data_IF_051679473181
#
_entry.id   IF_051679473181
#
_cell.length_a   1.000
_cell.length_b   1.000
_cell.length_c   1.000
_cell.angle_alpha   90.00
_cell.angle_beta   90.00
_cell.angle_gamma   90.00
#
_symmetry.space_group_name_H-M   'P 1'
#
loop_
_entity.id
_entity.type
_entity.pdbx_description
1 polymer ?
#
# COMPACT_ATOMS: atom_id res chain seq x y z
N UNK A 1 21.34 21.39 -2.36
CA UNK A 1 21.38 22.41 -3.44
C UNK A 1 20.46 21.55 -4.71
N UNK A 2 19.13 22.51 -4.34
CA UNK A 2 18.34 22.25 -5.09
C UNK A 2 18.46 22.60 -7.11
N UNK A 3 18.90 21.46 -7.74
CA UNK A 3 18.93 21.34 -9.24
C UNK A 3 17.95 22.06 -9.69
N UNK A 4 18.16 23.51 -9.74
CA UNK A 4 17.22 24.41 -10.97
C UNK A 4 17.23 24.37 -12.02
N UNK A 5 18.48 23.19 -12.66
CA UNK A 5 18.37 23.05 -13.99
C UNK A 5 17.33 22.02 -14.67
N UNK A 6 16.59 22.47 -15.43
CA UNK A 6 16.08 21.83 -16.48
C UNK A 6 14.98 21.01 -15.76
N UNK A 7 14.04 21.64 -15.19
CA UNK A 7 12.26 21.27 -14.57
C UNK A 7 11.82 21.27 -16.10
N UNK A 8 10.99 20.30 -16.09
CA UNK A 8 10.66 20.10 -17.49
C UNK A 8 9.09 20.79 -17.02
N UNK A 9 8.05 19.78 -17.02
CA UNK A 9 6.41 20.38 -16.63
C UNK A 9 6.50 20.87 -15.30
N UNK A 10 7.57 20.02 -14.33
CA UNK A 10 7.25 19.97 -12.84
C UNK A 10 7.83 21.49 -12.39
N UNK A 11 7.53 21.79 -11.11
CA UNK A 11 7.95 22.56 -10.51
C UNK A 11 9.32 22.28 -9.24
N UNK A 12 9.50 21.29 -8.74
CA UNK A 12 10.27 20.82 -7.94
C UNK A 12 10.45 19.17 -8.84
N UNK A 13 11.91 18.63 -8.31
CA UNK A 13 12.67 17.34 -8.18
C UNK A 13 13.03 17.16 -7.39
N UNK A 14 12.32 16.02 -6.34
CA UNK A 14 12.69 15.22 -5.36
C UNK A 14 13.43 13.74 -5.62
N UNK A 15 14.37 14.02 -4.32
CA UNK A 15 15.37 12.55 -4.82
C UNK A 15 15.01 11.55 -4.83
N UNK A 16 13.58 10.96 -4.29
CA UNK A 16 12.80 9.86 -4.36
C UNK A 16 12.17 9.50 -5.38
N UNK A 17 12.83 10.36 -6.67
CA UNK A 17 11.86 10.25 -7.94
C UNK A 17 10.21 10.80 -7.86
N UNK A 18 9.96 11.37 -7.25
CA UNK A 18 8.96 12.12 -7.08
C UNK A 18 9.26 13.83 -8.33
N UNK A 19 7.81 14.07 -8.33
CA UNK A 19 7.99 15.54 -8.76
C UNK A 19 7.12 16.28 -8.21
N UNK A 20 7.29 17.05 -7.93
CA UNK A 20 6.31 18.23 -7.50
C UNK A 20 5.87 19.61 -8.40
N UNK A 21 4.20 19.64 -8.51
CA UNK A 21 3.63 20.64 -9.43
C UNK A 21 2.61 21.47 -8.67
N UNK A 22 3.61 22.89 -8.43
CA UNK A 22 2.84 23.40 -7.59
C UNK A 22 1.69 24.37 -8.75
N UNK A 23 0.02 24.54 -7.73
CA UNK A 23 -0.68 25.41 -8.23
C UNK A 23 -1.48 26.55 -6.96
N UNK A 24 -1.13 27.75 -7.38
CA UNK A 24 -1.78 29.12 -7.02
C UNK A 24 -2.99 28.66 -6.59
N UNK A 25 -3.09 29.99 -5.78
CA UNK A 25 -4.51 30.72 -5.75
C UNK A 25 -4.97 30.93 -6.79
N UNK A 26 -3.94 32.06 -7.40
CA UNK A 26 -4.46 32.89 -8.16
C UNK A 26 -4.49 31.95 -9.91
N UNK A 27 -3.64 30.75 -10.31
CA UNK A 27 -4.18 29.81 -11.16
C UNK A 27 -5.77 29.27 -10.95
N UNK A 28 -5.87 28.85 -10.05
CA UNK A 28 -7.43 28.15 -9.72
C UNK A 28 -8.45 29.22 -10.05
N UNK A 29 -8.30 30.49 -9.65
CA UNK A 29 -9.12 31.59 -9.86
C UNK A 29 -9.17 32.14 -11.26
N UNK A 30 -7.71 31.93 -11.85
CA UNK A 30 -7.50 32.39 -13.47
C UNK A 30 -8.19 31.55 -14.64
N UNK A 31 -8.08 30.73 -13.86
CA UNK A 31 -8.81 29.37 -14.87
C UNK A 31 -8.35 28.27 -15.10
N UNK A 32 -8.54 27.52 -16.41
CA UNK A 32 -8.04 26.24 -16.71
C UNK A 32 -6.51 26.16 -17.03
N UNK A 33 -5.62 27.34 -17.17
CA UNK A 33 -3.93 27.42 -17.22
C UNK A 33 -3.41 26.13 -16.99
N UNK A 34 -3.63 25.58 -15.20
CA UNK A 34 -3.16 24.95 -14.22
C UNK A 34 -3.11 23.39 -14.99
N UNK A 35 -4.69 23.38 -15.36
CA UNK A 35 -5.00 21.96 -16.05
C UNK A 35 -4.19 21.47 -17.16
N UNK A 36 -3.98 22.18 -18.19
CA UNK A 36 -3.21 22.16 -19.41
C UNK A 36 -1.52 21.85 -19.15
N UNK A 37 -1.19 22.03 -17.99
CA UNK A 37 0.11 22.08 -17.43
C UNK A 37 0.04 20.55 -16.64
N UNK A 38 -1.21 20.51 -15.72
CA UNK A 38 -1.07 18.62 -15.42
C UNK A 38 -1.14 17.37 -16.59
N UNK A 39 -1.85 18.04 -17.40
CA UNK A 39 -2.38 17.37 -18.87
C UNK A 39 -0.97 16.79 -19.47
N UNK A 40 -0.23 17.73 -19.58
CA UNK A 40 1.22 17.71 -20.07
C UNK A 40 1.69 17.06 -19.20
N UNK A 41 1.82 17.02 -18.65
CA UNK A 41 2.85 16.48 -17.02
C UNK A 41 2.60 14.60 -16.97
N UNK A 42 0.94 14.44 -17.16
CA UNK A 42 0.47 13.22 -16.91
C UNK A 42 1.22 12.75 -18.36
N UNK A 43 0.71 13.03 -19.67
CA UNK A 43 1.36 12.90 -20.96
C UNK A 43 2.41 12.60 -21.33
N UNK A 44 3.86 13.32 -20.78
CA UNK A 44 4.97 13.39 -20.93
C UNK A 44 5.52 11.96 -19.98
N UNK A 45 4.50 10.57 -19.96
CA UNK A 45 5.42 9.50 -19.41
C UNK A 45 6.10 10.02 -18.45
N UNK A 46 6.43 10.53 -17.37
CA UNK A 46 7.15 10.53 -16.86
C UNK A 46 7.46 9.17 -15.66
N UNK A 47 8.44 8.52 -15.54
CA UNK A 47 8.27 7.62 -14.66
C UNK A 47 8.50 8.46 -12.61
N UNK A 48 8.19 9.69 -13.15
CA UNK A 48 8.21 10.00 -11.66
C UNK A 48 7.01 10.12 -10.60
N UNK A 49 6.77 9.83 -9.81
CA UNK A 49 5.47 10.00 -9.07
C UNK A 49 5.24 11.87 -8.83
N UNK A 50 4.04 12.12 -9.54
CA UNK A 50 3.42 13.54 -9.97
C UNK A 50 2.51 13.67 -8.21
N UNK A 51 3.35 14.72 -7.94
CA UNK A 51 2.73 15.26 -6.22
C UNK A 51 1.91 16.75 -6.56
N UNK A 52 0.67 16.85 -6.47
CA UNK A 52 0.40 18.17 -7.00
C UNK A 52 0.10 18.89 -6.06
N UNK A 53 0.63 20.09 -4.92
CA UNK A 53 0.46 20.91 -4.15
C UNK A 53 -0.89 22.37 -4.12
N UNK A 54 -1.44 22.36 -4.16
CA UNK A 54 -2.78 23.30 -4.30
C UNK A 54 -2.66 24.45 -3.06
N UNK A 55 -2.55 25.71 -3.40
CA UNK A 55 -3.26 26.30 -2.22
C UNK A 55 -4.74 26.43 -2.32
N UNK A 56 -5.14 26.18 -1.12
CA UNK A 56 -6.60 26.21 -0.62
C UNK A 56 -6.50 26.80 0.47
N UNK A 57 -7.08 28.08 0.11
CA UNK A 57 -7.73 29.43 1.09
C UNK A 57 -8.87 29.30 1.15
N UNK A 58 -9.47 30.95 1.87
CA UNK A 58 -11.18 31.12 2.11
C UNK A 58 -11.31 31.44 0.56
N UNK A 59 -10.13 31.75 -0.14
CA UNK A 59 -11.17 32.25 -1.72
C UNK A 59 -11.01 31.05 -2.60
N UNK A 60 -9.49 30.63 -2.63
CA UNK A 60 -9.86 29.19 -3.61
C UNK A 60 -10.75 27.94 -2.83
N UNK A 61 -11.52 27.56 -1.83
CA UNK A 61 -11.96 26.51 -1.52
C UNK A 61 -12.87 26.11 -1.66
N UNK A 62 -14.08 27.20 -2.11
CA UNK A 62 -14.98 27.11 -3.39
C UNK A 62 -14.73 26.06 -4.75
N UNK A 63 -13.41 26.47 -5.09
CA UNK A 63 -13.04 25.85 -6.44
C UNK A 63 -12.03 24.35 -6.12
N UNK A 64 -11.99 24.05 -4.73
CA UNK A 64 -11.13 22.68 -4.69
C UNK A 64 -11.51 21.43 -4.85
N UNK A 65 -13.16 21.37 -4.61
CA UNK A 65 -13.64 20.14 -4.98
C UNK A 65 -13.52 20.33 -6.49
N UNK A 66 -13.32 21.07 -7.83
CA UNK A 66 -13.84 20.57 -9.14
C UNK A 66 -11.89 20.33 -9.27
N UNK A 67 -11.13 21.06 -8.64
CA UNK A 67 -9.46 20.43 -8.16
C UNK A 67 -9.13 19.15 -8.35
N UNK A 68 -9.74 18.99 -7.14
CA UNK A 68 -9.40 17.47 -7.01
C UNK A 68 -10.29 16.11 -7.61
N UNK A 69 -11.38 16.75 -7.87
CA UNK A 69 -12.15 15.80 -9.04
C UNK A 69 -11.29 15.73 -9.83
N UNK A 70 -11.15 16.74 -10.92
CA UNK A 70 -9.97 16.52 -12.15
C UNK A 70 -8.37 15.88 -11.68
N UNK A 71 -7.85 16.22 -10.40
CA UNK A 71 -6.47 15.63 -10.18
C UNK A 71 -6.40 14.53 -9.82
N UNK A 72 -6.82 13.81 -8.93
CA UNK A 72 -7.06 12.51 -7.97
C UNK A 72 -8.21 11.89 -8.98
N UNK A 73 -9.24 12.11 -9.52
CA UNK A 73 -9.96 11.25 -10.40
C UNK A 73 -9.34 11.35 -11.78
N UNK A 74 -9.79 12.35 -12.14
CA UNK A 74 -9.94 12.13 -14.12
C UNK A 74 -7.82 12.11 -13.96
N UNK A 75 -6.99 12.45 -13.45
CA UNK A 75 -5.64 12.32 -14.02
C UNK A 75 -5.07 11.53 -13.27
N UNK A 76 -5.95 11.04 -12.51
CA UNK A 76 -4.86 9.87 -11.17
C UNK A 76 -3.48 10.08 -10.77
N UNK A 77 -3.06 11.61 -10.11
CA UNK A 77 -2.42 11.93 -9.53
C UNK A 77 -2.35 12.49 -8.36
N UNK A 78 -1.32 12.67 -7.14
CA UNK A 78 -2.15 12.78 -5.40
C UNK A 78 -1.87 14.55 -5.50
N UNK A 79 -2.97 14.59 -4.64
CA UNK A 79 -3.32 16.21 -4.38
C UNK A 79 -3.14 16.27 -3.04
N UNK A 80 -2.62 17.42 -2.60
CA UNK A 80 -2.56 17.95 -1.12
C UNK A 80 -2.98 19.42 -1.06
N UNK A 81 -3.19 19.64 -0.34
CA UNK A 81 -4.23 21.05 0.01
C UNK A 81 -2.61 21.87 0.78
N UNK A 82 -2.62 23.08 0.41
CA UNK A 82 -1.89 23.43 1.46
C UNK A 82 -2.26 25.04 1.67
N UNK A 83 -2.30 25.87 2.62
CA UNK A 83 -2.77 27.06 3.11
C UNK A 83 -1.75 28.42 2.65
N UNK A 84 -0.39 28.02 2.04
CA UNK A 84 0.17 28.61 1.53
C UNK A 84 1.67 28.25 0.72
N UNK A 85 2.20 29.37 0.45
CA UNK A 85 3.91 29.22 0.21
C UNK A 85 4.66 28.06 1.48
N UNK A 86 4.30 28.84 2.43
CA UNK A 86 4.86 28.39 3.79
C UNK A 86 5.11 27.01 4.21
N UNK A 87 3.33 26.59 4.27
CA UNK A 87 2.94 25.10 4.56
C UNK A 87 3.66 24.83 3.48
N UNK A 88 3.67 24.38 2.68
CA UNK A 88 4.29 24.22 1.15
C UNK A 88 5.58 23.70 1.08
N UNK A 89 6.66 24.65 1.96
CA UNK A 89 8.14 24.86 2.07
C UNK A 89 7.94 23.70 3.22
N UNK A 90 7.31 23.67 4.42
CA UNK A 90 7.53 22.81 5.78
C UNK A 90 6.93 21.26 4.84
N UNK A 91 5.90 20.80 4.55
CA UNK A 91 5.50 19.83 3.80
C UNK A 91 6.56 19.09 3.07
N UNK A 92 7.12 19.90 1.56
CA UNK A 92 7.91 19.94 0.81
C UNK A 92 9.46 19.01 2.09
N UNK A 93 9.95 19.83 2.81
CA UNK A 93 11.01 19.61 3.74
C UNK A 93 10.53 18.65 4.52
N UNK A 94 9.22 18.11 4.99
CA UNK A 94 9.23 16.86 5.70
C UNK A 94 9.28 15.46 4.68
N UNK A 95 8.44 15.80 3.58
CA UNK A 95 8.64 14.77 2.35
C UNK A 95 9.98 14.22 2.19
N UNK A 96 11.17 15.38 1.61
CA UNK A 96 12.60 15.05 1.51
C UNK A 96 13.09 14.00 3.05
N UNK A 97 12.79 14.57 4.20
CA UNK A 97 13.62 14.19 5.20
C UNK A 97 13.15 12.97 5.68
N UNK A 98 11.51 12.51 5.04
CA UNK A 98 10.82 11.84 5.55
C UNK A 98 11.33 10.26 4.54
N UNK A 99 12.24 10.52 3.67
CA UNK A 99 12.53 9.15 2.82
C UNK A 99 13.08 8.31 3.33
N UNK A 100 14.11 8.80 4.51
CA UNK A 100 15.02 7.81 5.32
C UNK A 100 14.54 6.60 6.08
N UNK A 101 13.01 6.97 6.39
CA UNK A 101 12.55 6.44 7.61
C UNK A 101 11.52 5.60 6.98
N UNK A 102 11.34 4.10 7.46
CA UNK A 102 10.59 2.72 7.19
C UNK A 102 9.17 3.59 7.34
N UNK A 103 8.42 3.42 6.16
CA UNK A 103 6.83 3.21 6.14
C UNK A 103 6.10 2.46 7.20
N UNK A 104 5.57 2.87 8.26
CA UNK A 104 4.97 1.96 8.89
C UNK A 104 3.54 1.22 8.17
N UNK A 105 3.01 1.77 7.26
CA UNK A 105 2.34 1.59 6.62
C UNK A 105 2.66 0.26 5.30
N UNK A 106 3.88 0.03 5.17
CA UNK A 106 4.20 -0.56 3.75
C UNK A 106 4.71 -2.08 4.78
N UNK A 107 3.75 -2.77 4.69
CA UNK A 107 4.07 -4.32 5.20
C UNK A 107 4.75 -4.67 3.93
N UNK A 108 5.98 -4.92 4.67
CA UNK A 108 6.90 -5.90 4.09
C UNK A 108 6.02 -7.30 4.70
N UNK A 109 5.77 -7.94 3.64
CA UNK A 109 5.14 -9.36 3.42
C UNK A 109 6.26 -10.26 3.18
N UNK A 110 6.91 -10.97 4.50
CA UNK A 110 7.73 -12.16 4.76
C UNK A 110 7.37 -12.44 5.94
N UNK A 111 5.93 -13.44 5.33
CA UNK A 111 5.64 -14.66 5.95
C UNK A 111 6.44 -15.68 6.35
N UNK A 112 6.93 -16.05 7.83
CA UNK A 112 7.59 -17.06 7.62
C UNK A 112 6.67 -18.42 8.02
N UNK A 113 6.89 -19.58 7.93
CA UNK A 113 6.24 -20.71 8.48
C UNK A 113 5.55 -20.80 9.75
N UNK A 114 6.42 -19.83 10.52
CA UNK A 114 7.12 -19.80 12.25
C UNK A 114 5.73 -18.69 12.62
N UNK A 115 5.44 -17.98 11.37
CA UNK A 115 4.53 -16.46 11.85
C UNK A 115 3.37 -17.10 12.81
N UNK A 116 3.04 -16.19 13.78
CA UNK A 116 2.20 -16.02 14.91
C UNK A 116 0.82 -16.51 14.35
N UNK A 117 0.57 -15.80 12.55
CA UNK A 117 -0.34 -16.16 11.97
C UNK A 117 -0.37 -17.14 11.28
N UNK A 118 0.50 -17.74 11.26
CA UNK A 118 0.32 -19.00 10.13
C UNK A 118 -0.01 -20.15 11.28
N UNK A 119 0.60 -20.27 13.00
CA UNK A 119 0.39 -20.72 13.63
C UNK A 119 -1.03 -20.61 14.14
N UNK A 120 -1.55 -19.30 14.19
CA UNK A 120 -3.30 -19.06 14.64
C UNK A 120 -4.10 -19.94 13.44
N UNK A 121 -2.99 -19.76 11.84
CA UNK A 121 -4.46 -20.55 10.80
C UNK A 121 -4.45 -21.84 11.16
N UNK A 122 -3.37 -22.63 11.62
CA UNK A 122 -3.27 -24.05 11.43
C UNK A 122 -4.23 -24.37 13.23
N UNK A 123 -4.14 -23.71 13.86
CA UNK A 123 -5.07 -24.16 14.88
C UNK A 123 -6.76 -23.90 15.21
N UNK A 124 -7.01 -23.43 13.75
CA UNK A 124 -8.63 -23.70 13.44
C UNK A 124 -8.76 -24.80 12.82
N UNK A 125 -8.13 -25.36 12.44
CA UNK A 125 -8.15 -27.02 12.29
C UNK A 125 -8.76 -27.73 13.58
N UNK A 126 -9.64 -28.21 13.23
CA UNK A 126 -10.39 -29.12 14.41
C UNK A 126 -9.63 -30.16 14.94
N UNK A 127 -9.03 -29.99 15.99
CA UNK A 127 -8.56 -31.15 16.71
C UNK A 127 -7.04 -30.28 17.08
N UNK A 128 -6.57 -29.57 16.42
CA UNK A 128 -5.01 -28.88 16.15
C UNK A 128 -5.05 -27.78 17.53
N UNK A 129 -4.82 -27.82 18.67
CA UNK A 129 -4.20 -27.10 19.84
C UNK A 129 -2.80 -26.66 19.04
N UNK A 130 -2.50 -25.31 20.11
CA UNK A 130 -0.92 -24.80 19.55
C UNK A 130 0.24 -25.65 20.14
N UNK A 131 -0.04 -26.96 20.41
CA UNK A 131 1.30 -27.94 20.67
C UNK A 131 1.34 -28.11 19.53
N UNK A 132 0.57 -29.62 18.99
CA UNK A 132 -0.19 -30.35 17.76
C UNK A 132 0.28 -28.97 16.33
N UNK A 133 -0.25 -28.13 16.44
CA UNK A 133 -0.10 -26.72 15.45
C UNK A 133 1.83 -26.57 15.44
N UNK A 134 2.50 -26.45 16.04
CA UNK A 134 3.75 -26.28 16.28
C UNK A 134 4.47 -27.59 15.44
N UNK A 135 4.01 -28.89 15.90
CA UNK A 135 4.74 -29.93 15.81
C UNK A 135 4.42 -30.27 14.14
N UNK A 136 3.81 -30.01 13.65
CA UNK A 136 2.67 -30.41 12.67
C UNK A 136 3.26 -28.93 11.89
N UNK A 137 3.75 -27.97 11.71
CA UNK A 137 4.24 -27.40 11.08
C UNK A 137 6.30 -27.08 11.18
N UNK A 138 6.58 -28.02 12.29
CA UNK A 138 7.85 -28.45 12.51
C UNK A 138 8.25 -29.75 11.04
N UNK A 139 7.37 -30.74 10.81
CA UNK A 139 7.45 -31.70 10.13
C UNK A 139 6.90 -31.19 8.82
N UNK A 140 5.81 -30.56 8.19
CA UNK A 140 5.73 -30.25 7.06
C UNK A 140 5.64 -28.79 6.74
N UNK A 141 6.90 -28.53 5.85
CA UNK A 141 7.56 -26.95 5.73
C UNK A 141 6.92 -26.24 4.80
N UNK A 142 5.56 -26.54 4.70
CA UNK A 142 4.90 -25.87 3.89
C UNK A 142 2.76 -26.53 4.60
N UNK A 143 1.98 -24.87 4.71
CA UNK A 143 1.01 -25.71 4.52
C UNK A 143 0.23 -26.25 3.34
N UNK A 144 0.25 -25.72 2.45
CA UNK A 144 -0.06 -27.00 1.47
C UNK A 144 0.80 -28.19 1.43
N UNK A 145 1.81 -29.06 1.69
CA UNK A 145 2.04 -30.63 1.94
C UNK A 145 0.87 -30.65 3.56
N UNK A 146 1.04 -30.07 4.58
CA UNK A 146 -0.02 -29.59 5.87
C UNK A 146 -1.20 -30.29 5.10
N UNK A 147 -1.74 -29.97 4.05
CA UNK A 147 -3.22 -29.82 3.71
C UNK A 147 -3.06 -31.47 2.82
N UNK A 148 -2.32 -31.64 1.85
CA UNK A 148 -2.37 -33.13 1.01
C UNK A 148 -1.44 -34.35 1.98
N UNK A 149 -1.23 -33.73 3.40
CA UNK A 149 -0.48 -35.16 3.93
C UNK A 149 -1.44 -36.15 4.29
N UNK A 150 -1.22 -37.31 3.88
CA UNK A 150 -1.86 -39.01 4.10
C UNK A 150 -2.24 -39.31 5.40
N UNK A 151 -3.45 -39.87 5.98
CA UNK A 151 -3.59 -39.84 7.35
C UNK A 151 -2.43 -40.43 8.46
N UNK A 152 -2.09 -41.47 7.70
CA UNK A 152 -0.85 -42.21 7.86
C UNK A 152 0.71 -41.23 8.44
N UNK A 153 0.86 -40.47 7.90
CA UNK A 153 2.16 -39.19 8.33
C UNK A 153 1.26 -38.14 8.93
N UNK A 154 0.20 -38.10 9.42
CA UNK A 154 -0.45 -37.01 10.65
C UNK A 154 -0.32 -37.98 11.65
N UNK A 155 -0.94 -39.13 11.57
CA UNK A 155 -0.70 -40.47 12.19
C UNK A 155 0.34 -40.01 13.91
N UNK A 156 1.61 -40.24 12.84
CA UNK A 156 3.17 -40.27 13.93
C UNK A 156 2.82 -38.96 14.68
N UNK A 157 2.31 -37.94 14.45
CA UNK A 157 2.33 -36.41 15.09
C UNK A 157 1.29 -36.22 16.03
N UNK A 158 0.10 -36.27 15.25
CA UNK A 158 -1.40 -35.98 16.34
C UNK A 158 -2.42 -37.45 16.97
N UNK A 159 -1.76 -38.43 16.57
CA UNK A 159 -2.59 -39.88 16.65
C UNK A 159 -3.95 -39.79 15.73
N UNK A 160 -4.24 -40.82 15.74
CA UNK A 160 -5.29 -41.74 14.91
C UNK A 160 -6.37 -40.99 14.70
N UNK A 161 -7.28 -40.20 15.69
CA UNK A 161 -8.27 -39.23 15.78
C UNK A 161 -8.29 -38.35 14.78
N UNK A 162 -6.77 -37.46 15.77
CA UNK A 162 -7.01 -35.79 14.92
C UNK A 162 -6.38 -36.13 13.71
N UNK A 163 -5.50 -36.83 13.38
CA UNK A 163 -5.08 -37.58 11.91
C UNK A 163 -6.26 -37.09 10.82
N UNK A 164 -7.40 -38.27 11.13
CA UNK A 164 -8.48 -38.40 10.67
C UNK A 164 -9.61 -37.42 10.15
N UNK A 165 -9.68 -36.75 11.75
CA UNK A 165 -10.24 -34.80 11.59
C UNK A 165 -9.43 -33.93 10.59
N UNK A 166 -8.17 -34.05 10.91
CA UNK A 166 -7.40 -33.17 10.05
C UNK A 166 -7.83 -33.20 8.64
N UNK A 167 -7.27 -34.92 7.81
CA UNK A 167 -7.41 -34.82 6.52
C UNK A 167 -8.95 -34.71 6.08
N UNK A 168 -9.67 -35.13 6.99
CA UNK A 168 -11.20 -35.40 6.72
C UNK A 168 -11.52 -33.20 6.35
N UNK A 169 -11.06 -32.67 7.48
CA UNK A 169 -11.54 -31.32 7.20
C UNK A 169 -10.92 -30.72 5.92
N UNK A 170 -9.73 -31.01 5.21
CA UNK A 170 -9.33 -30.92 4.05
C UNK A 170 -9.67 -31.38 2.83
N UNK A 171 -9.90 -32.71 3.15
CA UNK A 171 -10.78 -33.33 1.66
C UNK A 171 -12.43 -33.64 1.73
N UNK A 172 -12.91 -33.08 2.68
CA UNK A 172 -14.51 -33.92 2.79
C UNK A 172 -15.14 -32.21 2.34
N UNK A 173 -16.02 -32.84 0.87
CA UNK A 173 -16.36 -31.28 -0.09
C UNK A 173 -17.52 -31.24 1.24
N UNK A 174 -17.11 -29.60 1.16
CA UNK A 174 -18.28 -29.05 2.14
C UNK A 174 -19.71 -28.97 1.09
N UNK A 175 -20.29 -30.13 1.44
CA UNK A 175 -21.81 -30.08 1.05
C UNK A 175 -22.61 -29.19 2.21
N UNK A 176 -22.83 -27.84 1.85
CA UNK A 176 -23.35 -27.21 2.56
C UNK A 176 -24.72 -26.83 1.90
N UNK A 177 -26.05 -26.97 2.09
CA UNK A 177 -26.99 -26.63 1.70
C UNK A 177 -27.44 -25.89 3.07
#
# INVERSE_FOLDING_TARGET
>A
LLSIFQLGVADFHLPNKSCILYVSESDIIAGSSYKRKLVRYRNAGSNFQGLVLVENTRLSEQYFTAVQKFVVFDLGLTLLPVRGQTEASQLIAQIVHGESRENPFRRRSASRLMDPQVLSMVQLVPGVGRVKALALLQHFPSIHQLCNAPPAELESIVGQAAAQQIHSFFHKPTYSL
#
